data_IF_217550484871
#
_entry.id   IF_217550484871
#
_cell.length_a   1.000
_cell.length_b   1.000
_cell.length_c   1.000
_cell.angle_alpha   90.00
_cell.angle_beta   90.00
_cell.angle_gamma   90.00
#
_symmetry.space_group_name_H-M   'P 1'
#
loop_
_entity.id
_entity.type
_entity.pdbx_description
1 polymer ?
#
# COMPACT_ATOMS: atom_id res chain seq x y z
N UNK A 1 -11.33 41.67 -41.65
CA UNK A 1 -11.34 40.49 -42.43
C UNK A 1 -10.24 39.70 -41.40
N UNK A 2 -10.58 38.06 -41.04
CA UNK A 2 -10.87 37.48 -40.00
C UNK A 2 -9.15 37.01 -39.66
N UNK A 3 -8.37 37.34 -38.50
CA UNK A 3 -7.08 36.94 -38.25
C UNK A 3 -7.40 35.45 -37.90
N UNK A 4 -7.45 34.38 -38.64
CA UNK A 4 -7.61 33.06 -38.29
C UNK A 4 -6.06 32.91 -37.15
N UNK A 5 -5.85 32.86 -35.66
CA UNK A 5 -5.18 32.84 -34.58
C UNK A 5 -5.37 31.38 -34.75
N UNK A 6 -4.79 30.12 -35.26
CA UNK A 6 -4.68 28.73 -35.09
C UNK A 6 -3.88 28.49 -33.46
N UNK A 7 -4.95 28.40 -32.22
CA UNK A 7 -4.83 27.51 -31.40
C UNK A 7 -4.49 26.37 -31.53
N UNK A 8 -3.30 25.71 -32.07
CA UNK A 8 -2.86 24.65 -31.58
C UNK A 8 -3.19 24.17 -30.16
N UNK A 9 -3.95 23.54 -30.08
CA UNK A 9 -4.25 23.18 -28.42
C UNK A 9 -2.96 22.56 -28.07
N UNK A 10 -2.24 22.67 -27.49
CA UNK A 10 -0.99 21.75 -26.55
C UNK A 10 -2.47 20.87 -25.62
N UNK A 11 -3.27 20.12 -25.64
CA UNK A 11 -3.76 18.85 -24.84
C UNK A 11 -2.68 18.15 -24.50
N UNK A 12 -2.06 18.98 -23.58
CA UNK A 12 -1.61 18.94 -21.74
C UNK A 12 -2.01 17.95 -20.99
N UNK A 13 -2.33 16.25 -21.63
CA UNK A 13 -2.99 15.51 -21.10
C UNK A 13 -2.04 15.54 -19.85
N UNK A 14 -1.94 15.90 -18.86
CA UNK A 14 -1.83 16.08 -17.47
C UNK A 14 -2.71 14.48 -16.64
N UNK A 15 -1.70 13.77 -16.80
CA UNK A 15 -1.89 12.34 -16.60
C UNK A 15 -1.56 12.41 -15.00
N UNK A 16 -2.55 12.72 -14.36
CA UNK A 16 -2.70 12.42 -13.09
C UNK A 16 -2.41 11.37 -12.61
N UNK A 17 -1.30 10.89 -12.21
CA UNK A 17 -0.33 10.08 -11.44
C UNK A 17 -0.97 10.05 -9.83
N UNK A 18 -2.56 9.28 -9.49
CA UNK A 18 -2.77 9.31 -8.46
C UNK A 18 -2.07 8.87 -7.81
N UNK A 19 -0.98 9.74 -6.96
CA UNK A 19 -0.30 9.69 -5.89
C UNK A 19 -0.15 8.23 -5.11
N UNK A 20 -0.04 7.06 -5.30
CA UNK A 20 -0.01 6.14 -4.20
C UNK A 20 0.61 6.23 -3.32
N UNK A 21 -0.27 6.61 -2.15
CA UNK A 21 0.47 6.83 -0.80
C UNK A 21 0.11 5.65 0.02
N UNK A 22 0.31 4.85 0.88
CA UNK A 22 -0.18 4.76 2.00
C UNK A 22 -0.50 5.69 2.65
N UNK A 23 -1.84 6.07 2.80
CA UNK A 23 -2.49 6.74 2.69
C UNK A 23 -2.61 7.89 4.64
N UNK A 24 -2.53 6.89 5.10
CA UNK A 24 -2.04 7.58 6.97
C UNK A 24 -1.18 6.76 7.08
N UNK A 25 -0.11 7.57 8.07
CA UNK A 25 1.31 7.74 9.11
C UNK A 25 0.45 7.68 10.21
N UNK A 26 -0.63 6.55 10.83
CA UNK A 26 -0.97 6.38 12.10
C UNK A 26 -0.47 4.80 12.37
N UNK A 27 -0.48 4.86 13.72
CA UNK A 27 -0.34 3.30 14.46
C UNK A 27 -2.31 2.73 14.05
N UNK A 28 -2.24 1.85 14.49
CA UNK A 28 -3.87 0.69 14.29
C UNK A 28 -4.09 0.55 13.31
N UNK A 29 -3.37 0.67 11.81
CA UNK A 29 -3.78 0.31 10.98
C UNK A 29 -3.81 -0.72 9.79
N UNK A 30 -4.61 -1.62 10.11
CA UNK A 30 -4.51 -2.59 9.45
C UNK A 30 -4.38 -3.45 7.70
N UNK A 31 -3.10 -3.87 7.70
CA UNK A 31 -3.40 -4.79 6.42
C UNK A 31 -3.50 -6.15 6.09
N UNK A 32 -3.99 -6.33 4.74
CA UNK A 32 -3.91 -7.94 4.80
C UNK A 32 -3.15 -8.31 4.11
N UNK A 33 -1.96 -9.42 4.36
CA UNK A 33 -0.97 -10.13 3.78
C UNK A 33 -1.03 -11.07 3.07
N UNK A 34 -0.66 -11.56 1.87
CA UNK A 34 -0.80 -12.00 0.88
C UNK A 34 -0.02 -12.89 0.71
N UNK A 35 0.09 -14.73 0.88
CA UNK A 35 1.36 -15.28 0.46
C UNK A 35 0.99 -15.82 -1.09
N UNK A 36 1.95 -16.33 -1.73
CA UNK A 36 1.95 -16.31 -2.99
C UNK A 36 0.71 -17.33 -3.35
N UNK A 37 0.24 -18.41 -2.46
CA UNK A 37 -0.65 -19.21 -2.71
C UNK A 37 -2.08 -18.50 -2.57
N UNK A 38 -1.75 -17.44 -2.08
CA UNK A 38 -2.97 -16.20 -1.93
C UNK A 38 -3.41 -15.15 -2.91
N UNK A 39 -3.67 -15.85 -4.83
CA UNK A 39 -3.26 -14.88 -5.63
C UNK A 39 -4.73 -14.15 -5.57
N UNK A 40 -5.94 -14.51 -5.02
CA UNK A 40 -6.89 -13.59 -5.18
C UNK A 40 -7.05 -12.20 -4.38
N UNK A 41 -6.20 -11.04 -4.33
CA UNK A 41 -5.68 -10.04 -3.54
C UNK A 41 -7.17 -9.15 -2.67
N UNK A 42 -8.17 -9.38 -3.93
CA UNK A 42 -9.62 -9.16 -3.52
C UNK A 42 -10.77 -9.88 -3.19
N UNK A 43 -10.51 -11.13 -2.14
CA UNK A 43 -11.81 -11.79 -1.89
C UNK A 43 -13.30 -10.92 -1.73
N UNK A 44 -14.06 -11.74 -2.00
CA UNK A 44 -15.35 -11.45 -1.49
C UNK A 44 -15.53 -11.10 0.29
N UNK A 45 -16.39 -9.92 0.71
CA UNK A 45 -16.51 -10.03 1.84
C UNK A 45 -17.25 -10.98 2.78
N UNK A 46 -18.07 -11.12 1.92
CA UNK A 46 -19.43 -12.16 2.26
C UNK A 46 -19.01 -13.73 2.23
N UNK A 47 -18.08 -14.07 1.33
CA UNK A 47 -17.42 -15.50 0.94
C UNK A 47 -16.06 -15.15 1.46
N UNK A 48 -15.82 -15.35 2.26
CA UNK A 48 -13.69 -14.98 2.38
C UNK A 48 -13.50 -16.25 1.28
N UNK A 49 -12.33 -16.59 0.98
CA UNK A 49 -11.74 -17.86 0.30
C UNK A 49 -10.55 -17.31 0.98
N UNK A 50 -9.95 -17.60 2.16
CA UNK A 50 -8.44 -17.31 2.28
C UNK A 50 -9.03 -17.18 4.50
N UNK A 51 -9.17 -18.55 5.13
CA UNK A 51 -9.85 -18.69 6.49
C UNK A 51 -8.99 -17.40 6.82
N UNK A 52 -7.46 -18.27 6.72
CA UNK A 52 -6.05 -17.37 7.86
C UNK A 52 -5.16 -16.51 7.09
N UNK A 53 -6.15 -15.63 6.17
CA UNK A 53 -5.57 -14.75 6.05
C UNK A 53 -4.56 -13.85 6.84
N UNK A 54 -3.26 -13.43 6.69
CA UNK A 54 -2.39 -12.66 7.71
C UNK A 54 -2.91 -11.51 7.52
N UNK A 55 -2.93 -10.54 9.10
CA UNK A 55 -3.20 -9.29 9.05
C UNK A 55 -2.35 -8.81 10.11
N UNK A 56 -1.68 -7.86 9.47
CA UNK A 56 -0.88 -7.11 10.52
C UNK A 56 -0.85 -5.42 10.37
N UNK A 57 -0.87 -4.78 11.77
CA UNK A 57 -0.96 -3.33 11.97
C UNK A 57 0.31 -2.06 12.19
N UNK A 58 -0.24 -1.62 11.78
CA UNK A 58 1.23 -0.48 11.92
C UNK A 58 1.19 -0.30 13.58
N UNK A 59 2.61 -0.29 13.95
CA UNK A 59 3.09 -0.09 15.15
C UNK A 59 4.32 1.05 15.02
N UNK A 60 4.53 1.58 16.12
CA UNK A 60 5.65 2.34 16.59
C UNK A 60 6.40 1.44 17.09
N UNK A 61 7.71 1.40 16.12
CA UNK A 61 9.06 0.27 16.42
C UNK A 61 10.63 0.96 16.35
N UNK A 62 11.69 0.93 17.57
CA UNK A 62 12.76 1.22 17.35
C UNK A 62 13.10 0.64 16.03
N UNK A 63 14.07 1.36 15.66
CA UNK A 63 14.68 1.48 14.13
C UNK A 63 15.91 2.37 14.08
N UNK A 64 17.28 2.36 14.45
CA UNK A 64 18.44 2.35 14.49
C UNK A 64 18.58 3.53 15.62
N UNK A 65 18.19 3.77 16.95
CA UNK A 65 17.80 4.72 18.03
C UNK A 65 16.51 5.45 17.44
N UNK A 66 15.95 5.59 16.45
CA UNK A 66 14.25 6.27 15.98
C UNK A 66 13.27 5.59 16.30
N UNK A 67 12.42 5.90 16.13
CA UNK A 67 10.79 5.85 16.67
C UNK A 67 10.62 5.76 15.22
N UNK A 68 9.96 4.74 14.82
CA UNK A 68 9.46 4.66 13.66
C UNK A 68 8.43 3.90 13.32
N UNK A 69 7.24 4.64 12.93
CA UNK A 69 6.18 3.42 12.46
C UNK A 69 5.93 2.54 11.21
N UNK A 70 5.89 1.46 11.18
CA UNK A 70 6.34 0.25 10.84
C UNK A 70 5.41 -1.14 10.70
N UNK A 71 5.20 -1.92 9.82
CA UNK A 71 4.30 -2.65 9.71
C UNK A 71 5.47 -4.11 9.67
N UNK A 72 5.15 -5.07 10.32
CA UNK A 72 5.57 -6.43 10.38
C UNK A 72 4.78 -7.32 9.83
N UNK A 73 5.50 -8.27 9.06
CA UNK A 73 5.31 -9.24 7.87
C UNK A 73 4.97 -10.69 8.58
N UNK A 74 4.40 -11.85 8.59
CA UNK A 74 4.60 -13.07 8.66
C UNK A 74 5.76 -13.62 8.81
N UNK A 75 6.75 -13.33 8.01
CA UNK A 75 8.05 -13.56 7.90
C UNK A 75 9.26 -12.41 8.55
N UNK A 76 9.01 -12.24 9.40
CA UNK A 76 9.82 -11.16 10.18
C UNK A 76 9.88 -9.98 9.11
N UNK A 77 9.83 -9.99 8.37
CA UNK A 77 10.28 -8.52 7.68
C UNK A 77 9.79 -7.18 7.45
N UNK A 78 10.24 -6.03 7.79
CA UNK A 78 9.40 -4.59 8.66
C UNK A 78 9.63 -3.85 7.76
N UNK A 79 8.29 -3.41 7.26
CA UNK A 79 8.18 -2.23 6.30
C UNK A 79 8.12 -0.64 6.86
N UNK A 80 9.25 -0.27 6.99
CA UNK A 80 9.29 1.05 7.41
C UNK A 80 8.57 2.56 6.81
N UNK A 81 7.28 3.09 7.44
CA UNK A 81 6.74 4.06 6.74
C UNK A 81 7.17 5.17 7.15
N UNK A 82 7.39 5.81 8.11
CA UNK A 82 8.00 7.05 8.47
C UNK A 82 8.49 6.75 9.55
N UNK A 83 9.52 7.74 10.09
CA UNK A 83 10.34 7.81 11.36
C UNK A 83 10.15 9.02 12.04
N UNK A 84 10.45 9.55 13.21
CA UNK A 84 10.10 10.42 13.96
C UNK A 84 11.97 11.12 13.86
N UNK A 85 11.25 12.60 13.66
CA UNK A 85 12.76 13.38 12.96
C UNK A 85 13.40 13.53 11.87
N UNK A 86 12.50 12.09 10.80
CA UNK A 86 13.44 12.12 9.54
C UNK A 86 12.43 12.66 8.69
N UNK A 87 13.19 13.69 7.86
CA UNK A 87 12.76 14.55 6.82
C UNK A 87 12.77 13.29 5.35
N UNK A 88 12.04 12.72 4.99
CA UNK A 88 12.03 11.47 4.19
C UNK A 88 12.08 12.41 2.44
N UNK A 89 12.99 12.17 2.22
CA UNK A 89 13.75 12.41 0.83
C UNK A 89 12.91 10.98 0.01
N UNK A 90 11.69 10.55 0.20
CA UNK A 90 11.16 9.05 -0.11
C UNK A 90 10.20 9.83 -1.17
N UNK A 91 10.79 8.84 -2.43
CA UNK A 91 9.57 8.78 -3.92
C UNK A 91 8.54 8.24 -2.91
N UNK A 92 7.71 8.83 -3.83
CA UNK A 92 6.11 9.05 -3.05
C UNK A 92 5.58 7.34 -3.54
N UNK A 93 5.21 6.56 -2.14
CA UNK A 93 4.72 4.72 -2.56
C UNK A 93 6.05 4.44 -2.62
N UNK A 94 7.06 4.42 -2.41
CA UNK A 94 8.49 3.80 -1.90
C UNK A 94 8.62 3.68 -0.24
N UNK A 95 9.05 2.33 -0.06
CA UNK A 95 9.33 2.32 1.58
C UNK A 95 10.60 1.52 1.88
N UNK A 96 11.43 2.15 2.88
CA UNK A 96 12.16 0.90 3.13
C UNK A 96 11.93 -0.31 3.76
N UNK A 97 12.19 -1.50 3.60
CA UNK A 97 11.84 -2.72 3.98
C UNK A 97 12.94 -3.21 4.60
N UNK A 98 12.96 -3.98 6.01
CA UNK A 98 14.28 -4.32 6.49
C UNK A 98 13.57 -6.08 6.48
N UNK A 99 14.55 -6.89 6.04
CA UNK A 99 14.49 -8.21 5.90
C UNK A 99 15.21 -8.99 7.38
N UNK A 100 14.55 -9.86 7.58
CA UNK A 100 15.20 -10.94 8.86
C UNK A 100 16.62 -10.89 8.88
N UNK A 101 17.13 -10.85 7.49
CA UNK A 101 19.00 -10.76 7.43
C UNK A 101 19.46 -9.07 8.21
N UNK A 102 18.28 -8.24 8.40
CA UNK A 102 18.55 -6.71 8.94
C UNK A 102 19.28 -6.19 7.51
N UNK A 103 19.10 -7.13 6.16
CA UNK A 103 19.52 -6.09 5.21
C UNK A 103 17.82 -5.06 4.47
N UNK A 104 18.11 -4.11 4.46
CA UNK A 104 17.69 -2.67 4.11
C UNK A 104 17.59 -2.74 2.44
N UNK A 105 16.13 -2.76 2.05
CA UNK A 105 15.84 -2.62 0.23
C UNK A 105 14.39 -1.61 0.28
N UNK A 106 14.68 -1.21 -0.46
CA UNK A 106 13.32 -0.14 -1.18
C UNK A 106 12.63 -1.07 -1.79
N UNK A 107 11.57 -1.16 -1.48
CA UNK A 107 9.80 -1.54 -2.18
C UNK A 107 8.99 -0.45 -2.70
N UNK A 108 8.12 -0.67 -3.97
CA UNK A 108 7.39 0.39 -4.05
C UNK A 108 6.11 0.07 -4.48
N UNK A 109 4.79 0.61 -3.97
CA UNK A 109 3.97 0.34 -4.35
C UNK A 109 3.52 -0.14 -6.31
N UNK A 110 2.67 -0.62 -6.50
CA UNK A 110 2.31 -0.98 -7.88
C UNK A 110 1.07 -1.69 -7.65
N UNK A 111 0.38 -1.90 -9.01
CA UNK A 111 -1.02 -1.20 -9.15
C UNK A 111 -1.38 -3.11 -9.59
N UNK A 112 -1.79 -3.98 -9.23
CA UNK A 112 -2.09 -5.53 -9.77
C UNK A 112 -2.82 -5.28 -10.51
N UNK A 113 -2.36 -5.09 -11.50
CA UNK A 113 -3.53 -4.90 -13.00
C UNK A 113 -4.51 -5.99 -13.12
N UNK A 114 -4.58 -7.38 -12.81
CA UNK A 114 -5.76 -8.56 -12.62
C UNK A 114 -6.59 -8.10 -11.35
N UNK A 115 -6.55 -7.39 -10.50
CA UNK A 115 -7.23 -7.50 -9.53
C UNK A 115 -7.65 -6.10 -8.58
N UNK A 116 -7.11 -5.47 -9.32
CA UNK A 116 -7.37 -3.71 -9.52
C UNK A 116 -6.93 -2.92 -7.96
N UNK A 117 -5.92 -4.08 -7.65
CA UNK A 117 -5.52 -3.87 -5.93
C UNK A 117 -3.87 -2.91 -6.16
N UNK A 118 -3.77 -2.00 -5.54
CA UNK A 118 -2.45 -1.30 -4.67
C UNK A 118 -1.90 -2.57 -3.91
N UNK A 119 -1.08 -2.70 -3.84
CA UNK A 119 -0.09 -4.02 -2.91
C UNK A 119 1.41 -3.21 -3.60
N UNK A 120 2.09 -3.58 -1.89
CA UNK A 120 3.58 -3.53 -2.05
C UNK A 120 4.26 -4.91 -1.82
N UNK A 121 4.58 -5.91 -2.85
CA UNK A 121 5.43 -7.04 -2.91
C UNK A 121 6.82 -6.92 -1.91
N UNK A 122 6.82 -7.72 -1.39
CA UNK A 122 8.17 -8.12 -0.48
C UNK A 122 8.87 -9.15 -1.19
N UNK A 123 10.66 -9.13 -1.05
CA UNK A 123 11.25 -10.03 -1.07
C UNK A 123 10.91 -11.45 -1.54
N UNK A 124 10.37 -11.87 0.08
CA UNK A 124 9.83 -13.04 0.21
C UNK A 124 8.59 -13.42 -0.49
N UNK A 125 7.84 -12.13 -1.61
CA UNK A 125 7.34 -12.43 -2.26
C UNK A 125 5.56 -12.63 -1.72
N UNK A 126 5.62 -11.81 -0.67
CA UNK A 126 4.34 -11.43 0.28
C UNK A 126 3.89 -10.27 -0.36
N UNK A 127 2.16 -10.43 -0.75
CA UNK A 127 1.48 -9.21 -1.19
C UNK A 127 0.80 -8.00 0.21
N UNK A 128 1.14 -6.88 0.31
CA UNK A 128 0.46 -6.22 1.03
C UNK A 128 0.05 -5.31 0.53
N UNK A 129 -1.86 -5.75 0.66
CA UNK A 129 -2.95 -4.92 0.22
C UNK A 129 -3.01 -3.50 0.59
N UNK A 130 -2.78 -2.39 0.08
CA UNK A 130 -2.79 -1.42 0.33
C UNK A 130 -4.17 -0.85 0.45
N UNK A 131 -4.88 -1.15 -0.91
CA UNK A 131 -6.32 -0.60 -1.24
C UNK A 131 -6.21 -1.55 -2.62
N UNK A 132 -7.96 -1.44 -2.73
CA UNK A 132 -8.39 -2.10 -3.76
C UNK A 132 -9.77 -1.39 -4.71
N UNK A 133 -9.39 -0.97 -5.81
CA UNK A 133 -10.54 -0.52 -6.89
C UNK A 133 -11.03 -1.62 -7.69
N UNK A 134 -12.31 -2.23 -6.70
CA UNK A 134 -13.00 -3.19 -8.73
C UNK A 134 -13.74 -2.68 -9.29
N UNK A 135 -12.95 -3.15 -10.65
CA UNK A 135 -13.51 -3.00 -11.39
C UNK A 135 -15.69 -2.41 -11.86
N UNK A 136 -16.23 -2.00 -11.89
CA UNK A 136 -17.37 -2.22 -12.08
C UNK A 136 -18.90 -1.68 -10.56
N UNK A 137 -17.70 -1.11 -9.28
CA UNK A 137 -18.35 -0.83 -8.23
C UNK A 137 -18.42 0.53 -8.05
N UNK A 138 -19.32 1.31 -7.30
CA UNK A 138 -18.89 2.50 -6.86
C UNK A 138 -18.63 2.75 -5.89
N UNK A 139 -18.09 4.04 -5.45
CA UNK A 139 -16.64 3.92 -4.42
C UNK A 139 -17.54 4.08 -2.93
N UNK A 140 -19.02 4.10 -2.74
CA UNK A 140 -18.93 4.89 -1.77
C UNK A 140 -19.47 3.73 -0.60
N UNK A 141 -18.65 1.96 -0.65
CA UNK A 141 -19.05 1.17 0.84
C UNK A 141 -18.04 0.54 1.36
N UNK A 142 -16.56 0.67 1.28
CA UNK A 142 -15.48 -0.72 2.19
C UNK A 142 -14.80 0.21 2.11
N UNK A 143 -14.07 0.41 3.56
CA UNK A 143 -12.97 0.70 3.64
C UNK A 143 -12.03 -0.29 4.04
N UNK A 144 -11.00 -0.65 3.68
CA UNK A 144 -10.35 -1.88 3.57
C UNK A 144 -9.83 -1.78 4.88
N UNK A 145 -9.46 -0.39 5.52
CA UNK A 145 -9.12 -0.52 7.27
C UNK A 145 -10.18 -0.58 8.05
N UNK A 146 -9.99 -1.14 9.07
CA UNK A 146 -10.58 -1.49 10.10
C UNK A 146 -9.72 -0.56 11.42
N UNK A 147 -10.13 -0.06 11.43
CA UNK A 147 -9.78 0.83 12.98
C UNK A 147 -9.44 0.22 14.41
N UNK A 148 -10.31 -1.13 14.40
CA UNK A 148 -10.02 -1.90 15.43
C UNK A 148 -9.55 -3.62 14.85
N UNK A 149 -8.56 -4.60 15.94
CA UNK A 149 -8.95 -5.93 15.50
C UNK A 149 -9.87 -6.56 16.01
N UNK A 150 -10.42 -7.42 15.42
CA UNK A 150 -12.01 -8.32 15.89
C UNK A 150 -11.16 -8.76 17.94
N UNK A 151 -12.09 -8.55 18.33
CA UNK A 151 -12.21 -8.86 19.49
C UNK A 151 -12.14 -10.65 19.94
N UNK A 152 -11.13 -10.82 20.30
CA UNK A 152 -11.07 -12.35 20.77
C UNK A 152 -12.36 -12.82 21.13
#
# INVERSE_FOLDING_TARGET
MILVVVFCGAVVVSVQSQELRLQETKPGVCYKIHTPEQPKLYPNPRKPLYPNLHQSCTEWIKHDKMDCLSLKTQNDEVLILSCIGVKNRRRPGCYKIVNRDKREEIVCQKTDKKEGCNVITTRTNLNIVVGCFPRGYSPSLFDVRTRKPPRE
#
